data_IF_890718808437
#
_entry.id   IF_890718808437
#
_cell.length_a   1.000
_cell.length_b   1.000
_cell.length_c   1.000
_cell.angle_alpha   90.00
_cell.angle_beta   90.00
_cell.angle_gamma   90.00
#
_symmetry.space_group_name_H-M   'P 1'
#
loop_
_entity.id
_entity.type
_entity.pdbx_description
1 polymer ?
#
# COMPACT_ATOMS: atom_id res chain seq x y z
N UNK A 1 2.83 -1.66 16.52
CA UNK A 1 2.27 -1.39 15.02
C UNK A 1 1.91 -0.09 14.82
N UNK A 2 1.81 0.61 15.75
CA UNK A 2 1.94 2.21 15.62
C UNK A 2 3.18 2.73 15.81
N UNK A 3 4.18 2.47 16.21
CA UNK A 3 5.52 2.79 16.03
C UNK A 3 5.83 2.54 14.61
N UNK A 4 5.41 2.01 13.62
CA UNK A 4 5.46 1.52 12.35
C UNK A 4 5.10 2.95 11.51
N UNK A 5 3.72 3.05 11.59
CA UNK A 5 2.74 3.91 10.91
C UNK A 5 3.23 5.13 11.16
N UNK A 6 3.51 5.67 12.31
CA UNK A 6 4.00 6.70 12.80
C UNK A 6 5.29 7.43 12.12
N UNK A 7 6.21 6.24 11.91
CA UNK A 7 7.33 6.66 10.71
C UNK A 7 7.02 6.94 9.70
N UNK A 8 6.28 5.69 9.20
CA UNK A 8 5.63 5.41 7.87
C UNK A 8 5.00 6.53 7.70
N UNK A 9 4.27 7.27 8.15
CA UNK A 9 3.96 8.58 7.48
C UNK A 9 4.63 9.60 7.89
N UNK A 10 5.57 9.94 8.91
CA UNK A 10 6.82 10.89 8.98
C UNK A 10 8.01 10.86 7.82
N UNK A 11 8.50 9.55 6.89
CA UNK A 11 9.06 9.39 5.77
C UNK A 11 8.56 9.59 4.37
N UNK A 12 6.79 9.56 4.58
CA UNK A 12 6.04 9.80 3.58
C UNK A 12 5.90 11.74 3.56
N UNK A 13 5.94 12.01 4.61
CA UNK A 13 5.99 13.35 4.90
C UNK A 13 7.21 14.13 4.30
N UNK A 14 8.31 13.30 4.60
CA UNK A 14 9.35 13.96 3.96
C UNK A 14 9.78 13.84 2.74
N UNK A 15 8.90 13.32 1.98
CA UNK A 15 9.07 13.09 0.13
C UNK A 15 9.02 11.84 0.07
N UNK A 16 9.60 10.58 0.49
CA UNK A 16 9.49 8.99 0.42
C UNK A 16 8.07 8.96 -0.37
N UNK A 17 8.86 7.82 -1.73
CA UNK A 17 7.66 7.19 -1.94
C UNK A 17 7.01 6.19 -0.60
N UNK A 18 5.65 6.24 -0.65
CA UNK A 18 4.73 5.33 0.31
C UNK A 18 5.47 4.42 0.17
N UNK A 19 5.05 3.71 -1.07
CA UNK A 19 5.75 1.86 -0.90
C UNK A 19 7.43 2.12 0.20
N UNK A 20 8.21 2.57 -0.25
CA UNK A 20 9.58 2.63 0.24
C UNK A 20 9.70 2.85 2.10
N UNK A 21 8.66 3.88 1.96
CA UNK A 21 8.37 4.48 3.63
C UNK A 21 8.11 3.54 4.44
N UNK A 22 6.76 2.49 3.81
CA UNK A 22 6.81 1.89 4.63
C UNK A 22 7.65 0.24 5.10
N UNK A 23 8.15 0.36 4.01
CA UNK A 23 8.92 -0.91 4.01
C UNK A 23 10.46 -0.43 5.34
N UNK A 24 10.82 0.43 5.15
CA UNK A 24 11.91 1.35 5.62
C UNK A 24 11.31 1.47 6.94
N UNK A 25 10.54 1.87 7.23
CA UNK A 25 9.46 2.08 8.82
C UNK A 25 9.66 1.14 9.76
N UNK A 26 9.07 -0.38 9.14
CA UNK A 26 9.33 -1.86 9.53
C UNK A 26 10.49 -2.17 10.05
N UNK A 27 11.80 -2.17 9.03
CA UNK A 27 13.10 -2.32 8.59
C UNK A 27 13.35 -2.01 10.11
N UNK A 28 13.22 -0.66 10.39
CA UNK A 28 13.72 0.33 11.16
C UNK A 28 13.31 -0.13 13.05
N UNK A 29 12.09 -0.71 12.76
CA UNK A 29 11.29 -0.73 14.28
C UNK A 29 11.91 -2.14 14.71
N UNK A 30 11.52 -3.48 13.70
CA UNK A 30 12.18 -4.64 14.27
C UNK A 30 13.60 -4.86 14.38
N UNK A 31 14.54 -3.71 13.31
CA UNK A 31 15.73 -3.70 14.42
C UNK A 31 16.02 -3.40 15.52
N UNK A 32 15.08 -2.42 16.29
CA UNK A 32 15.06 -1.94 17.16
C UNK A 32 14.47 -3.11 18.30
N UNK A 33 13.96 -3.66 17.84
CA UNK A 33 13.31 -4.89 18.63
C UNK A 33 13.96 -6.11 18.58
N UNK A 34 14.99 -6.30 17.60
CA UNK A 34 15.93 -7.42 17.61
C UNK A 34 16.97 -7.37 18.49
N UNK A 35 17.56 -5.88 19.09
CA UNK A 35 18.10 -5.72 19.86
C UNK A 35 17.61 -5.93 21.35
N UNK A 36 16.17 -6.27 21.54
CA UNK A 36 15.87 -6.46 22.77
C UNK A 36 15.18 -7.85 23.09
N UNK A 37 14.86 -8.59 21.86
CA UNK A 37 14.55 -9.88 21.79
C UNK A 37 14.89 -10.69 20.52
N UNK A 38 15.54 -11.71 20.50
CA UNK A 38 16.18 -12.70 19.16
C UNK A 38 14.52 -13.19 18.45
N UNK A 39 14.42 -12.05 17.54
CA UNK A 39 13.03 -12.94 16.73
C UNK A 39 13.79 -13.13 14.95
N UNK A 40 13.02 -14.55 15.44
CA UNK A 40 13.86 -15.19 13.76
C UNK A 40 13.01 -14.41 12.85
N UNK A 41 14.20 -14.37 11.82
CA UNK A 41 13.49 -13.40 10.45
C UNK A 41 12.39 -13.70 9.82
N UNK A 42 11.92 -15.40 9.78
CA UNK A 42 10.59 -15.58 9.42
C UNK A 42 9.24 -14.88 10.18
N UNK A 43 9.52 -14.53 11.16
CA UNK A 43 8.31 -14.09 12.06
C UNK A 43 7.94 -12.28 11.90
N UNK A 44 9.44 -12.18 11.51
CA UNK A 44 9.77 -10.32 11.25
C UNK A 44 9.13 -9.96 9.68
N UNK A 45 9.08 -11.13 8.56
CA UNK A 45 8.99 -11.12 7.64
C UNK A 45 7.46 -11.12 7.12
N UNK A 46 6.53 -12.40 8.06
CA UNK A 46 5.46 -12.28 8.22
C UNK A 46 4.94 -11.33 9.22
N UNK A 47 4.84 -10.52 9.54
CA UNK A 47 4.81 -9.67 10.44
C UNK A 47 4.51 -8.47 9.48
N UNK A 48 5.82 -8.04 9.01
CA UNK A 48 5.52 -6.72 7.31
C UNK A 48 4.81 -7.12 6.48
N UNK A 49 4.64 -8.41 6.27
CA UNK A 49 3.51 -8.89 5.60
C UNK A 49 2.35 -8.53 5.54
N UNK A 50 1.69 -8.67 7.03
CA UNK A 50 0.64 -8.03 7.67
C UNK A 50 0.32 -7.31 7.82
N UNK A 51 1.14 -6.03 8.48
CA UNK A 51 1.57 -4.45 8.66
C UNK A 51 1.27 -3.77 7.04
N UNK A 52 1.92 -4.29 6.12
CA UNK A 52 1.52 -3.83 4.78
C UNK A 52 0.28 -3.82 3.60
N UNK A 53 -0.43 -4.78 4.74
CA UNK A 53 -2.14 -5.01 4.28
C UNK A 53 -2.76 -3.82 5.43
N UNK A 54 -2.53 -3.35 6.19
CA UNK A 54 -3.07 -2.66 7.29
C UNK A 54 -3.76 -1.53 6.12
N UNK A 55 -2.87 -0.57 6.15
CA UNK A 55 -3.44 0.50 5.19
C UNK A 55 -4.27 0.24 3.84
N UNK A 56 -4.67 -0.84 3.82
CA UNK A 56 -5.10 -1.51 2.32
C UNK A 56 -6.68 -1.68 2.52
N UNK A 57 -6.57 -1.54 3.99
CA UNK A 57 -8.31 -2.26 4.19
C UNK A 57 -8.94 -1.00 4.23
N UNK A 58 -8.31 0.70 4.51
CA UNK A 58 -8.98 1.95 4.46
C UNK A 58 -9.76 1.97 3.02
N UNK A 59 -8.88 1.61 1.96
CA UNK A 59 -9.77 1.54 0.58
C UNK A 59 -10.55 0.37 -0.23
N UNK A 60 -11.93 1.68 -0.18
CA UNK A 60 -12.64 0.75 -0.19
C UNK A 60 -13.18 0.72 -1.87
N UNK A 61 -11.92 0.52 -2.62
CA UNK A 61 -12.29 0.41 -4.11
C UNK A 61 -12.47 -0.70 -4.59
N UNK A 62 -13.50 -1.31 -5.36
CA UNK A 62 -14.11 -2.71 -6.37
C UNK A 62 -12.64 -3.35 -6.94
N UNK A 63 -11.75 -3.21 -7.57
CA UNK A 63 -10.33 -3.61 -7.92
C UNK A 63 -9.77 -4.19 -6.05
N UNK A 64 -8.91 -3.25 -5.72
CA UNK A 64 -8.58 -3.05 -4.40
C UNK A 64 -9.25 -4.56 -3.41
N UNK A 65 -10.32 -3.97 -2.99
CA UNK A 65 -11.22 -5.08 -2.56
C UNK A 65 -10.65 -6.62 -2.44
N UNK A 66 -11.38 -6.84 -3.97
CA UNK A 66 -10.88 -8.36 -4.51
C UNK A 66 -9.91 -8.79 -4.75
N UNK A 67 -8.79 -8.11 -5.04
CA UNK A 67 -6.92 -8.18 -4.78
C UNK A 67 -6.95 -8.29 -3.44
N UNK A 68 -7.50 -7.82 -2.55
CA UNK A 68 -7.25 -7.79 -0.79
C UNK A 68 -7.71 -9.29 -0.15
N UNK A 69 -8.75 -9.75 -0.74
CA UNK A 69 -9.48 -10.79 -0.31
C UNK A 69 -8.56 -12.05 -0.72
N UNK A 70 -8.20 -11.69 -2.37
CA UNK A 70 -7.27 -13.16 -2.60
C UNK A 70 -5.79 -13.07 -2.45
N UNK A 71 -5.61 -12.18 -1.32
CA UNK A 71 -4.34 -12.17 -0.25
C UNK A 71 -4.00 -13.15 0.27
N UNK A 72 -3.03 -14.43 -0.21
CA UNK A 72 -2.98 -15.58 1.51
C UNK A 72 -2.70 -15.14 2.68
N UNK A 73 -2.10 -13.89 3.08
CA UNK A 73 -1.98 -13.35 4.36
C UNK A 73 -3.30 -12.12 4.50
N UNK A 74 -4.45 -12.69 3.66
CA UNK A 74 -5.78 -11.63 4.23
C UNK A 74 -6.27 -12.06 5.50
N UNK A 75 -6.41 -13.18 6.15
CA UNK A 75 -6.98 -13.94 7.06
C UNK A 75 -5.79 -13.15 8.56
N UNK A 76 -4.64 -13.48 8.05
CA UNK A 76 -3.86 -12.81 9.18
C UNK A 76 -4.17 -11.48 10.00
N UNK A 77 -4.39 -10.75 8.31
CA UNK A 77 -4.40 -9.11 8.22
C UNK A 77 -5.66 -8.70 9.01
N UNK A 78 -6.57 -9.79 8.62
CA UNK A 78 -8.27 -9.39 8.91
C UNK A 78 -8.10 -9.47 10.47
N UNK A 79 -7.56 -10.82 10.88
CA UNK A 79 -7.68 -11.10 12.24
C UNK A 79 -6.43 -9.89 13.28
N UNK A 80 -5.20 -9.74 12.64
CA UNK A 80 -4.74 -8.48 13.36
C UNK A 80 -5.31 -7.25 13.30
N UNK A 81 -6.65 -6.26 12.57
CA UNK A 81 -7.30 -5.82 12.60
C UNK A 81 -8.42 -5.34 13.47
N UNK A 82 -8.91 -6.70 13.51
CA UNK A 82 -9.90 -7.10 14.66
C UNK A 82 -9.80 -6.81 15.90
N UNK A 83 -8.29 -7.15 16.55
CA UNK A 83 -7.51 -7.08 17.72
C UNK A 83 -7.41 -5.77 17.56
N UNK A 84 -6.85 -4.72 16.87
CA UNK A 84 -6.51 -3.54 16.65
C UNK A 84 -8.10 -2.58 17.14
N UNK A 85 -9.32 -3.08 16.81
CA UNK A 85 -10.22 -2.62 16.99
C UNK A 85 -10.56 -2.50 18.03
N UNK A 86 -10.18 -3.29 19.10
CA UNK A 86 -10.23 -3.37 20.75
C UNK A 86 -9.36 -1.99 21.24
N UNK A 87 -8.82 -1.58 20.73
CA UNK A 87 -8.35 -0.97 20.92
C UNK A 87 -8.17 0.92 20.60
N UNK A 88 -8.63 0.86 19.15
CA UNK A 88 -8.98 1.83 18.13
C UNK A 88 -10.32 1.64 17.97
N UNK A 89 -11.53 2.21 18.45
CA UNK A 89 -12.91 1.99 18.01
C UNK A 89 -13.18 2.58 16.98
N UNK A 90 -12.14 3.94 16.05
CA UNK A 90 -12.66 4.17 14.86
C UNK A 90 -12.26 2.80 13.61
N UNK A 91 -11.85 1.89 14.34
CA UNK A 91 -11.77 0.62 13.32
C UNK A 91 -12.79 -0.12 13.05
N UNK A 92 -13.59 -0.05 14.32
CA UNK A 92 -15.09 -0.99 14.33
C UNK A 92 -16.00 -0.89 13.17
N UNK A 93 -16.19 -0.14 12.67
CA UNK A 93 -16.92 0.50 11.57
C UNK A 93 -16.48 -0.30 10.63
N UNK A 94 -14.91 -0.07 9.96
CA UNK A 94 -13.80 -0.67 9.08
C UNK A 94 -14.37 -2.82 9.26
N UNK A 95 -13.98 -3.26 10.43
CA UNK A 95 -14.01 -4.66 10.51
C UNK A 95 -15.55 -5.21 10.50
N UNK A 96 -16.53 -4.23 11.27
CA UNK A 96 -18.36 -4.76 11.10
C UNK A 96 -18.41 -5.35 8.92
N UNK A 97 -17.60 -3.65 8.27
CA UNK A 97 -17.71 -3.75 6.97
C UNK A 97 -17.10 -5.15 6.28
N UNK A 98 -15.51 -5.43 6.34
CA UNK A 98 -15.07 -6.19 6.04
C UNK A 98 -15.35 -7.73 6.57
N UNK A 99 -16.25 -7.92 7.52
CA UNK A 99 -16.60 -8.90 8.06
C UNK A 99 -17.62 -9.75 7.15
N UNK A 100 -18.79 -8.73 6.88
CA UNK A 100 -19.76 -8.53 5.81
C UNK A 100 -19.46 -8.72 4.72
N UNK A 101 -18.30 -7.99 4.50
CA UNK A 101 -17.97 -8.76 2.91
C UNK A 101 -17.31 -9.62 2.55
N UNK A 102 -17.13 -10.70 3.26
CA UNK A 102 -16.36 -11.76 3.67
C UNK A 102 -17.42 -13.23 3.25
N UNK A 103 -19.01 -12.41 3.87
CA UNK A 103 -20.20 -13.30 3.70
C UNK A 103 -20.59 -13.46 2.34
N UNK A 104 -20.22 -11.82 1.65
CA UNK A 104 -20.95 -11.57 0.41
C UNK A 104 -20.34 -12.52 -0.50
N UNK A 105 -21.43 -13.44 -1.76
CA UNK A 105 -20.85 -13.81 -3.00
C UNK A 105 -20.34 -12.60 -3.90
N UNK A 106 -19.54 -12.64 -5.13
CA UNK A 106 -19.06 -12.03 -5.68
C UNK A 106 -19.73 -10.66 -6.73
N UNK A 107 -21.35 -11.29 -6.82
CA UNK A 107 -21.97 -10.50 -7.34
C UNK A 107 -22.48 -9.26 -5.92
N UNK A 108 -22.76 -9.98 -5.20
CA UNK A 108 -23.60 -8.91 -3.81
C UNK A 108 -22.49 -8.28 -3.28
N UNK A 109 -21.08 -8.51 -3.74
CA UNK A 109 -19.70 -7.52 -2.59
C UNK A 109 -19.73 -6.72 -3.85
N UNK A 110 -20.12 -6.85 -5.23
CA UNK A 110 -20.04 -5.70 -6.17
C UNK A 110 -20.75 -4.35 -5.91
N UNK A 111 -22.11 -5.04 -5.70
CA UNK A 111 -23.08 -4.08 -5.90
C UNK A 111 -23.04 -3.21 -4.45
N UNK A 112 -22.51 -3.82 -3.38
CA UNK A 112 -22.09 -2.85 -2.22
C UNK A 112 -21.09 -2.10 -2.86
N UNK A 113 -20.08 -2.29 -3.62
CA UNK A 113 -19.10 -1.44 -3.31
C UNK A 113 -19.94 -0.56 -4.16
N UNK A 114 -20.23 -0.63 -5.37
CA UNK A 114 -20.61 0.23 -6.06
C UNK A 114 -21.59 1.49 -5.19
N UNK A 115 -22.61 1.19 -4.66
CA UNK A 115 -23.65 1.74 -3.42
C UNK A 115 -22.77 2.76 -2.53
N UNK A 116 -21.82 2.23 -2.35
CA UNK A 116 -19.95 3.02 -1.54
C UNK A 116 -19.19 3.61 -2.37
N UNK A 117 -19.02 3.35 -3.52
CA UNK A 117 -18.39 4.65 -4.35
C UNK A 117 -19.25 5.76 -4.80
N UNK A 118 -20.74 5.64 -5.13
CA UNK A 118 -21.68 6.58 -5.56
C UNK A 118 -21.69 7.58 -4.08
N UNK A 119 -21.78 7.54 -2.94
CA UNK A 119 -21.83 7.82 -1.50
C UNK A 119 -20.59 8.80 -1.45
N UNK A 120 -18.90 8.05 -1.46
CA UNK A 120 -17.76 9.05 -1.39
C UNK A 120 -17.91 10.37 -2.76
N UNK A 121 -18.39 9.87 -4.03
CA UNK A 121 -18.61 10.50 -5.29
C UNK A 121 -18.91 11.79 -4.69
N UNK A 122 -20.36 11.98 -3.98
CA UNK A 122 -21.26 13.09 -3.42
C UNK A 122 -19.79 14.00 -2.33
N UNK A 123 -19.46 13.43 -1.69
CA UNK A 123 -18.37 13.86 -0.60
C UNK A 123 -16.81 14.95 -1.15
N UNK A 124 -17.21 14.67 -2.61
CA UNK A 124 -15.66 15.62 -2.96
C UNK A 124 -15.43 16.67 -4.29
N UNK A 125 -15.51 17.76 -4.17
CA UNK A 125 -15.76 18.55 -5.32
C UNK A 125 -14.29 18.16 -6.21
N UNK A 126 -14.69 17.17 -7.26
CA UNK A 126 -13.72 17.06 -8.53
C UNK A 126 -12.77 18.32 -8.99
N UNK A 127 -11.79 18.41 -8.35
CA UNK A 127 -10.04 18.39 -8.90
C UNK A 127 -9.84 17.67 -9.96
N UNK A 128 -10.53 17.69 -11.62
CA UNK A 128 -10.07 16.53 -12.31
C UNK A 128 -8.20 16.71 -12.83
N UNK A 129 -7.47 15.94 -11.75
CA UNK A 129 -5.87 15.77 -12.23
C UNK A 129 -6.08 14.70 -13.74
N UNK A 130 -5.71 15.74 -14.79
CA UNK A 130 -5.34 14.91 -15.77
C UNK A 130 -4.24 13.71 -15.56
N UNK A 131 -4.36 13.00 -16.07
CA UNK A 131 -3.57 11.65 -16.69
C UNK A 131 -2.58 11.59 -17.54
N UNK A 132 -1.28 12.15 -16.97
CA UNK A 132 -0.60 12.06 -18.13
C UNK A 132 -0.37 11.15 -19.23
N UNK A 133 -0.82 10.94 -20.27
CA UNK A 133 -0.53 9.68 -21.14
C UNK A 133 0.97 9.55 -21.60
N UNK A 134 1.06 8.24 -21.35
CA UNK A 134 2.37 7.50 -21.51
C UNK A 134 2.72 8.05 -22.72
N UNK A 135 4.21 8.47 -22.73
CA UNK A 135 4.84 8.99 -24.10
C UNK A 135 5.32 7.46 -24.45
N UNK A 136 4.95 7.07 -25.48
CA UNK A 136 5.42 6.04 -26.64
C UNK A 136 6.55 6.01 -26.91
N UNK A 137 7.69 5.00 -26.07
CA UNK A 137 9.00 3.77 -26.44
C UNK A 137 8.78 4.23 -27.96
N UNK A 138 9.14 5.12 -29.04
CA UNK A 138 10.00 4.52 -29.95
C UNK A 138 11.18 3.72 -29.99
N UNK A 139 11.55 2.51 -30.12
CA UNK A 139 12.09 1.73 -30.26
C UNK A 139 13.03 1.72 -31.92
N UNK A 140 14.81 1.92 -32.09
CA UNK A 140 14.79 1.52 -33.27
C UNK A 140 15.44 2.90 -34.13
N UNK A 141 16.73 2.77 -34.91
CA UNK A 141 18.19 2.38 -34.55
C UNK A 141 19.17 3.24 -34.75
N UNK A 142 20.27 2.27 -34.37
CA UNK A 142 21.43 1.73 -34.47
C UNK A 142 22.20 2.76 -35.67
N UNK A 143 23.58 2.77 -35.47
CA UNK A 143 24.65 3.29 -36.63
C UNK A 143 25.25 4.22 -36.10
N UNK A 144 26.71 4.19 -35.13
CA UNK A 144 27.50 3.65 -35.63
C UNK A 144 28.59 4.99 -36.13
N UNK A 145 29.84 4.58 -35.18
CA UNK A 145 31.74 4.87 -35.83
C UNK A 145 31.36 6.45 -35.96
N UNK A 146 32.81 6.81 -35.98
CA UNK A 146 34.15 6.92 -35.72
C UNK A 146 34.45 8.31 -34.60
N UNK A 147 35.87 8.15 -34.12
CA UNK A 147 36.86 8.87 -34.21
C UNK A 147 37.14 10.81 -34.10
N UNK A 148 38.20 11.03 -33.54
CA UNK A 148 39.21 12.07 -33.27
C UNK A 148 38.67 12.75 -32.47
N UNK A 149 39.28 12.79 -31.10
CA UNK A 149 39.78 13.78 -30.06
C UNK A 149 41.12 14.53 -30.48
N UNK A 150 41.00 15.42 -30.93
CA UNK A 150 42.73 16.56 -30.86
C UNK A 150 42.52 17.86 -30.18
N UNK A 151 43.19 18.14 -29.68
CA UNK A 151 43.99 18.83 -29.19
C UNK A 151 43.91 19.95 -29.17
N UNK A 152 43.65 21.05 -27.86
CA UNK A 152 44.43 21.96 -27.78
C UNK A 152 44.00 23.29 -28.74
N UNK A 153 44.64 24.18 -27.56
CA UNK A 153 44.16 25.86 -28.08
C UNK A 153 43.13 26.42 -27.82
N UNK A 154 43.02 27.66 -26.74
CA UNK A 154 43.52 28.90 -27.06
C UNK A 154 42.80 29.20 -25.49
#
# INVERSE_FOLDING_TARGET
>A
WEPVRSLADRLIADGTDPSVAWTAAVDRVMHQQAARVAIPKRFAIAMEEIWSLQPRFEQRQKKRVMRLLAHPKFRAAYDFLVIRSHDEPELKAQVEWWTEAQGLDSQHLTEKLATTAVAQADSEPGTKRKRPRRRRRKRGGAAATDDSVESASE
#
